data_IF_332897477894
#
_entry.id   IF_332897477894
#
_cell.length_a   1.000
_cell.length_b   1.000
_cell.length_c   1.000
_cell.angle_alpha   90.00
_cell.angle_beta   90.00
_cell.angle_gamma   90.00
#
_symmetry.space_group_name_H-M   'P 1'
#
loop_
_entity.id
_entity.type
_entity.pdbx_description
1 polymer ?
#
# COMPACT_ATOMS: atom_id res chain seq x y z
N UNK A 1 -37.03 -33.76 23.52
CA UNK A 1 -37.09 -34.09 22.06
C UNK A 1 -36.43 -33.02 21.66
N UNK A 2 -34.67 -33.09 21.17
CA UNK A 2 -34.14 -32.05 20.94
C UNK A 2 -34.22 -30.74 21.12
N UNK A 3 -33.03 -30.54 22.03
CA UNK A 3 -32.74 -28.99 22.77
C UNK A 3 -31.77 -28.78 21.43
N UNK A 4 -32.14 -27.33 21.05
CA UNK A 4 -31.55 -26.44 19.95
C UNK A 4 -30.85 -25.66 20.60
N UNK A 5 -30.18 -25.13 21.18
CA UNK A 5 -29.21 -24.12 22.21
C UNK A 5 -27.69 -24.17 21.24
N UNK A 6 -27.15 -25.57 20.65
CA UNK A 6 -26.59 -25.11 20.13
C UNK A 6 -26.05 -24.24 18.44
N UNK A 7 -26.57 -23.29 18.52
CA UNK A 7 -26.34 -22.08 17.47
C UNK A 7 -25.18 -21.28 18.36
N UNK A 8 -24.03 -22.07 18.31
CA UNK A 8 -23.08 -20.97 18.50
C UNK A 8 -23.11 -19.87 17.25
N UNK A 9 -22.89 -18.98 18.17
CA UNK A 9 -22.92 -17.52 18.01
C UNK A 9 -22.14 -17.10 17.02
N UNK A 10 -22.77 -16.39 15.85
CA UNK A 10 -21.69 -16.28 14.73
C UNK A 10 -20.42 -15.32 15.24
N UNK A 11 -19.39 -16.06 15.44
CA UNK A 11 -17.97 -15.85 15.98
C UNK A 11 -18.28 -13.96 15.40
N UNK A 12 -18.13 -12.71 16.22
CA UNK A 12 -18.33 -11.28 15.81
C UNK A 12 -16.61 -11.39 15.10
N UNK A 13 -16.75 -11.37 13.96
CA UNK A 13 -15.69 -11.20 12.97
C UNK A 13 -14.51 -9.97 14.04
N UNK A 14 -13.86 -10.54 14.16
CA UNK A 14 -12.60 -10.52 15.27
C UNK A 14 -12.70 -8.99 14.70
N UNK A 15 -12.56 -7.67 15.51
CA UNK A 15 -12.51 -6.16 14.54
C UNK A 15 -10.45 -6.63 14.30
N UNK A 16 -10.22 -5.92 12.97
CA UNK A 16 -9.24 -6.35 12.49
C UNK A 16 -7.99 -5.61 13.39
N UNK A 17 -6.65 -6.01 14.26
CA UNK A 17 -6.13 -6.07 15.08
C UNK A 17 -5.76 -4.63 13.85
N UNK A 18 -4.84 -3.47 15.12
CA UNK A 18 -4.87 -2.39 14.17
C UNK A 18 -3.51 -2.27 13.65
N UNK A 19 -2.50 -3.30 13.67
CA UNK A 19 -1.56 -3.38 12.42
C UNK A 19 -2.28 -3.63 10.88
N UNK A 20 -3.19 -4.97 11.07
CA UNK A 20 -3.41 -5.33 10.27
C UNK A 20 -4.76 -3.97 9.49
N UNK A 21 -5.48 -3.32 9.98
CA UNK A 21 -5.94 -2.76 9.57
C UNK A 21 -5.06 -1.22 8.91
N UNK A 22 -3.52 -0.68 9.74
CA UNK A 22 -3.15 -0.17 9.19
C UNK A 22 -2.74 -0.83 7.28
N UNK A 23 -2.13 -1.96 7.21
CA UNK A 23 -1.43 -2.39 6.31
C UNK A 23 -2.37 -2.43 5.40
N UNK A 24 -3.14 -2.97 5.45
CA UNK A 24 -4.81 -2.97 4.53
C UNK A 24 -5.17 -1.11 3.77
N UNK A 25 -5.48 -0.84 4.72
CA UNK A 25 -5.39 1.04 4.51
C UNK A 25 -4.52 1.88 3.47
N UNK A 26 -3.50 1.31 4.26
CA UNK A 26 -2.07 1.56 3.53
C UNK A 26 -1.50 1.10 2.44
N UNK A 27 -1.85 -0.28 2.49
CA UNK A 27 -1.79 -0.99 1.11
C UNK A 27 -2.31 -0.55 0.01
N UNK A 28 -3.76 -0.26 0.14
CA UNK A 28 -4.93 0.34 -0.69
C UNK A 28 -4.74 1.49 -1.17
N UNK A 29 -4.32 2.38 -0.32
CA UNK A 29 -3.87 3.64 -0.73
C UNK A 29 -2.55 3.46 -1.84
N UNK A 30 -1.63 3.31 -1.24
CA UNK A 30 -0.65 3.13 -2.25
C UNK A 30 -1.03 2.36 -3.72
N UNK A 31 -1.70 1.08 -3.72
CA UNK A 31 -1.91 0.72 -4.88
C UNK A 31 -2.51 1.69 -5.72
N UNK A 32 -3.34 2.47 -5.18
CA UNK A 32 -4.44 3.12 -5.74
C UNK A 32 -4.11 4.63 -6.61
N UNK A 33 -2.61 5.04 -5.30
CA UNK A 33 -2.02 6.17 -6.10
C UNK A 33 -0.63 5.60 -6.66
N UNK A 34 0.03 3.94 -7.08
CA UNK A 34 0.50 3.75 -8.00
C UNK A 34 -0.73 3.64 -9.55
N UNK A 35 -1.67 3.20 -9.33
CA UNK A 35 -2.49 3.07 -10.49
C UNK A 35 -2.74 4.22 -11.38
N UNK A 36 -3.38 5.43 -10.33
CA UNK A 36 -3.71 6.91 -10.41
C UNK A 36 -2.17 7.59 -11.33
N UNK A 37 -1.16 7.26 -10.45
CA UNK A 37 0.01 7.80 -11.03
C UNK A 37 0.37 7.28 -12.43
N UNK A 38 0.04 6.09 -12.61
CA UNK A 38 0.02 5.96 -14.85
C UNK A 38 -0.82 6.41 -15.24
N UNK A 39 -1.77 7.37 -15.05
CA UNK A 39 -2.79 7.59 -15.46
C UNK A 39 -1.86 9.29 -16.13
N UNK A 40 -0.84 10.06 -14.81
CA UNK A 40 -0.41 11.06 -15.40
C UNK A 40 0.98 10.66 -16.13
N UNK A 41 1.94 9.97 -15.37
CA UNK A 41 2.91 9.85 -15.95
C UNK A 41 3.38 7.95 -16.24
N UNK A 42 3.49 7.53 -17.25
CA UNK A 42 3.75 6.47 -17.78
C UNK A 42 4.91 6.23 -18.48
N UNK A 43 5.99 7.14 -18.07
CA UNK A 43 7.28 7.21 -18.97
C UNK A 43 8.37 6.39 -17.54
N UNK A 44 9.05 5.72 -17.90
CA UNK A 44 9.95 4.93 -17.39
C UNK A 44 11.44 5.57 -17.64
N UNK A 45 11.56 6.77 -18.51
CA UNK A 45 13.17 7.73 -18.50
C UNK A 45 13.31 7.88 -17.23
N UNK A 46 14.99 8.11 -17.21
CA UNK A 46 15.63 8.38 -15.88
C UNK A 46 17.02 8.98 -16.67
N UNK A 47 17.80 10.06 -15.90
CA UNK A 47 18.50 11.08 -15.75
C UNK A 47 18.24 12.51 -16.43
N UNK A 48 19.06 13.07 -17.31
CA UNK A 48 18.20 14.01 -17.35
C UNK A 48 17.95 14.42 -19.06
N UNK A 49 17.01 13.47 -19.39
CA UNK A 49 15.86 14.01 -20.40
C UNK A 49 14.63 13.38 -18.79
N UNK A 50 14.58 13.61 -17.60
CA UNK A 50 13.57 14.06 -17.19
C UNK A 50 13.41 15.49 -17.55
N UNK A 51 12.58 15.82 -18.58
CA UNK A 51 11.28 16.60 -18.99
C UNK A 51 10.40 16.36 -18.19
N UNK A 52 10.23 16.89 -17.07
CA UNK A 52 9.93 17.71 -16.49
C UNK A 52 8.86 18.87 -17.07
N UNK A 53 7.79 18.11 -17.76
CA UNK A 53 6.74 18.16 -17.75
C UNK A 53 6.12 17.92 -16.04
N UNK A 54 6.52 18.97 -15.87
CA UNK A 54 6.36 19.39 -14.11
C UNK A 54 4.97 19.39 -14.10
N UNK A 55 4.24 18.38 -13.34
CA UNK A 55 2.76 18.34 -12.79
C UNK A 55 3.27 19.03 -11.54
N UNK A 56 3.74 20.20 -11.42
CA UNK A 56 3.49 21.11 -10.22
C UNK A 56 5.38 20.77 -9.40
N UNK A 57 5.90 21.21 -10.41
CA UNK A 57 7.09 21.58 -9.87
C UNK A 57 8.30 20.61 -9.30
N UNK A 58 7.92 19.73 -8.42
CA UNK A 58 8.72 19.38 -7.20
C UNK A 58 8.04 18.02 -7.29
N UNK A 59 7.14 17.48 -7.59
CA UNK A 59 6.68 15.96 -7.92
C UNK A 59 6.67 15.39 -9.10
N UNK A 60 8.23 15.12 -9.18
CA UNK A 60 8.35 14.06 -9.88
C UNK A 60 7.48 12.39 -10.40
N UNK A 61 6.61 13.10 -10.37
CA UNK A 61 5.79 11.54 -10.80
C UNK A 61 6.19 10.81 -12.19
N UNK A 62 6.97 9.45 -12.19
CA UNK A 62 7.54 8.72 -12.66
C UNK A 62 7.20 7.04 -12.97
N UNK A 63 6.53 6.29 -14.14
CA UNK A 63 6.31 4.79 -14.33
C UNK A 63 7.30 4.15 -13.16
N UNK A 64 8.11 4.73 -12.91
CA UNK A 64 9.10 4.16 -11.83
C UNK A 64 8.11 4.24 -10.07
N UNK A 65 8.38 5.39 -9.84
CA UNK A 65 7.68 5.87 -8.92
C UNK A 65 6.29 4.59 -8.97
N UNK A 66 5.51 4.98 -9.65
CA UNK A 66 4.10 4.27 -9.71
C UNK A 66 4.29 2.93 -9.52
N UNK A 67 5.21 2.31 -9.87
CA UNK A 67 5.49 0.89 -10.14
C UNK A 67 5.92 0.81 -8.75
N UNK A 68 6.24 1.76 -7.43
CA UNK A 68 6.91 1.07 -6.03
C UNK A 68 6.01 1.73 -5.15
N UNK A 69 4.65 2.52 -5.99
CA UNK A 69 3.74 2.20 -4.78
C UNK A 69 2.82 1.10 -5.03
N UNK A 70 2.91 1.20 -6.21
CA UNK A 70 1.51 -0.60 -6.85
C UNK A 70 2.08 -1.64 -6.45
N UNK A 71 3.63 -1.76 -6.65
CA UNK A 71 4.04 -3.38 -6.01
C UNK A 71 3.80 -3.25 -4.18
N UNK A 72 4.68 -1.66 -3.65
CA UNK A 72 4.44 -2.34 -1.97
C UNK A 72 2.95 -2.23 -1.37
N UNK A 73 2.34 -1.63 -2.41
CA UNK A 73 0.79 -1.48 -1.81
C UNK A 73 0.17 -2.67 -2.18
N UNK A 74 0.34 -3.61 -3.37
CA UNK A 74 -0.12 -5.27 -3.30
C UNK A 74 0.64 -6.14 -2.42
N UNK A 75 1.68 -5.74 -2.28
CA UNK A 75 2.89 -6.76 -1.12
C UNK A 75 1.81 -7.04 -0.14
N UNK A 76 1.79 -5.51 0.69
CA UNK A 76 1.20 -5.30 1.71
C UNK A 76 -0.41 -5.53 1.76
N UNK A 77 -1.29 -5.84 0.95
CA UNK A 77 -2.54 -6.47 0.95
C UNK A 77 -2.61 -7.77 0.66
N UNK A 78 -1.31 -8.46 -0.39
CA UNK A 78 -1.48 -9.58 -0.25
C UNK A 78 -1.11 -10.53 1.51
N UNK A 79 -0.21 -9.85 2.04
CA UNK A 79 0.80 -9.73 3.39
C UNK A 79 0.15 -9.82 4.31
N UNK A 80 -1.01 -8.73 4.64
CA UNK A 80 -1.71 -8.12 5.69
C UNK A 80 -2.76 -9.21 6.49
N UNK A 81 -3.53 -10.04 5.39
CA UNK A 81 -4.10 -11.13 6.11
C UNK A 81 -3.47 -12.09 7.27
N UNK A 82 -2.20 -12.41 6.65
CA UNK A 82 -1.38 -13.74 7.58
C UNK A 82 -0.36 -13.14 7.94
N UNK A 83 0.51 -11.41 7.66
CA UNK A 83 1.61 -11.29 8.49
C UNK A 83 1.64 -9.78 8.88
N UNK A 84 0.45 -9.63 9.27
CA UNK A 84 -0.13 -8.40 9.61
C UNK A 84 0.75 -7.09 10.22
N UNK A 85 1.69 -7.28 11.14
CA UNK A 85 2.85 -6.92 12.06
C UNK A 85 3.99 -6.88 10.89
N UNK A 86 4.53 -7.68 10.34
CA UNK A 86 5.60 -7.90 9.58
C UNK A 86 5.30 -7.17 7.81
N UNK A 87 4.15 -6.87 7.24
CA UNK A 87 3.68 -5.76 7.02
C UNK A 87 3.30 -4.64 7.11
N UNK A 88 2.82 -4.21 8.01
CA UNK A 88 3.07 -3.04 8.87
C UNK A 88 4.17 -2.47 8.31
N UNK A 89 4.95 -3.31 9.34
CA UNK A 89 6.83 -2.87 10.12
C UNK A 89 7.66 -2.32 8.51
N UNK A 90 7.35 -3.68 7.89
CA UNK A 90 8.35 -3.62 6.47
C UNK A 90 7.88 -2.55 5.37
N UNK A 91 6.56 -2.07 5.59
CA UNK A 91 6.04 -0.83 4.91
C UNK A 91 6.07 0.39 5.20
N UNK A 92 6.07 0.47 6.64
CA UNK A 92 6.90 1.61 7.21
C UNK A 92 8.40 2.15 7.54
N UNK A 93 8.88 1.01 7.41
CA UNK A 93 10.50 0.85 7.41
C UNK A 93 11.00 1.62 6.18
N UNK A 94 10.09 0.99 4.81
CA UNK A 94 10.87 0.96 3.32
C UNK A 94 10.55 2.23 3.15
N UNK A 95 9.12 3.31 3.61
CA UNK A 95 8.91 4.61 3.56
C UNK A 95 10.18 5.60 4.15
N UNK A 96 9.77 4.78 5.53
CA UNK A 96 10.87 6.16 6.39
C UNK A 96 12.45 5.79 5.67
N UNK A 97 12.84 4.65 5.24
CA UNK A 97 14.35 4.62 4.89
C UNK A 97 14.25 5.42 3.79
N UNK A 98 12.99 5.53 2.62
CA UNK A 98 13.23 6.23 1.58
C UNK A 98 13.01 7.97 2.07
N UNK A 99 12.02 8.13 2.96
CA UNK A 99 11.68 9.62 3.23
C UNK A 99 13.53 10.50 3.90
N UNK A 100 13.93 9.37 4.35
CA UNK A 100 15.86 9.48 4.69
C UNK A 100 16.51 9.99 3.93
N UNK A 101 16.53 9.40 2.75
CA UNK A 101 17.70 9.32 1.52
C UNK A 101 16.99 10.67 0.98
N UNK A 102 16.04 11.35 0.94
CA UNK A 102 15.29 12.45 0.29
C UNK A 102 14.52 12.15 -1.03
N UNK A 103 13.58 10.97 -0.86
CA UNK A 103 12.95 10.62 -1.47
C UNK A 103 11.27 11.29 -1.40
#
# INVERSE_FOLDING_TARGET
MADRSDRGAPKDAAAPGPARLYALCAGAFLALLGVVGFFFDAGFETGRDLAADDVAGTIAVNGWRNLVYLGTGLLSLALAPRHARAAATALGGFYLLLGVWGL
#
